data_IF_498373021528
#
_entry.id   IF_498373021528
#
_cell.length_a   1.000
_cell.length_b   1.000
_cell.length_c   1.000
_cell.angle_alpha   90.00
_cell.angle_beta   90.00
_cell.angle_gamma   90.00
#
_symmetry.space_group_name_H-M   'P 1'
#
loop_
_entity.id
_entity.type
_entity.pdbx_description
1 polymer ?
#
# COMPACT_ATOMS: atom_id res chain seq x y z
N UNK A 1 -25.04 -71.67 12.94
CA UNK A 1 -26.36 -70.54 12.94
C UNK A 1 -26.18 -69.76 14.29
N UNK A 2 -26.65 -68.36 14.47
CA UNK A 2 -26.42 -67.81 15.76
C UNK A 2 -25.46 -66.46 16.21
N UNK A 3 -25.29 -65.84 15.40
CA UNK A 3 -24.88 -64.41 16.22
C UNK A 3 -26.08 -64.17 17.26
N UNK A 4 -25.80 -63.68 18.81
CA UNK A 4 -25.50 -61.99 18.51
C UNK A 4 -24.62 -61.62 19.65
N UNK A 5 -24.14 -60.07 19.17
CA UNK A 5 -24.38 -59.23 19.90
C UNK A 5 -23.38 -58.73 21.06
N UNK A 6 -22.55 -57.70 20.59
CA UNK A 6 -22.48 -56.94 21.38
C UNK A 6 -22.01 -55.17 20.89
N UNK A 7 -22.41 -54.46 20.94
CA UNK A 7 -22.44 -53.01 20.77
C UNK A 7 -20.86 -52.64 20.95
N UNK A 8 -20.25 -52.01 20.05
CA UNK A 8 -19.38 -50.83 20.46
C UNK A 8 -19.70 -49.45 20.25
N UNK A 9 -19.98 -48.82 21.12
CA UNK A 9 -20.46 -47.39 20.85
C UNK A 9 -19.00 -46.63 20.66
N UNK A 10 -18.06 -46.42 19.86
CA UNK A 10 -17.58 -45.80 19.22
C UNK A 10 -18.01 -43.88 19.53
N UNK A 11 -17.38 -43.26 20.40
CA UNK A 11 -17.39 -41.77 20.95
C UNK A 11 -16.52 -41.42 20.29
N UNK A 12 -16.88 -40.39 19.10
CA UNK A 12 -15.73 -39.60 18.21
C UNK A 12 -16.43 -38.19 18.55
N UNK A 13 -15.47 -37.98 19.57
CA UNK A 13 -15.52 -36.69 19.94
C UNK A 13 -14.97 -35.64 18.82
N UNK A 14 -15.86 -34.96 17.96
CA UNK A 14 -15.65 -33.43 17.22
C UNK A 14 -15.30 -32.71 18.07
N UNK A 15 -14.06 -32.41 17.84
CA UNK A 15 -13.64 -31.08 18.98
C UNK A 15 -14.04 -29.98 17.95
N UNK A 16 -15.08 -29.06 18.30
CA UNK A 16 -14.99 -27.99 17.58
C UNK A 16 -13.65 -26.90 17.68
N UNK A 17 -13.90 -26.63 16.56
CA UNK A 17 -12.39 -25.45 16.27
C UNK A 17 -13.40 -24.24 16.41
N UNK A 18 -12.83 -23.52 17.86
CA UNK A 18 -13.66 -22.00 17.29
C UNK A 18 -13.12 -21.38 16.55
N UNK A 19 -14.33 -21.23 15.38
CA UNK A 19 -14.40 -20.42 14.63
C UNK A 19 -13.86 -19.13 14.17
N UNK A 20 -13.22 -18.48 13.95
CA UNK A 20 -12.56 -17.42 13.83
C UNK A 20 -13.43 -16.31 14.01
N UNK A 21 -13.39 -15.70 15.06
CA UNK A 21 -14.84 -14.66 14.82
C UNK A 21 -14.61 -13.16 13.87
N UNK A 22 -14.90 -13.32 12.97
CA UNK A 22 -15.04 -12.28 12.07
C UNK A 22 -15.75 -11.47 12.97
N UNK A 23 -15.14 -10.36 13.83
CA UNK A 23 -15.53 -9.07 14.51
C UNK A 23 -15.61 -8.69 13.17
N UNK A 24 -17.31 -8.24 13.07
CA UNK A 24 -17.87 -7.50 12.27
C UNK A 24 -17.94 -6.26 12.65
N UNK A 25 -16.87 -5.16 12.03
CA UNK A 25 -17.38 -3.79 12.50
C UNK A 25 -18.55 -3.21 12.95
N UNK A 26 -18.74 -2.62 14.57
CA UNK A 26 -20.40 -2.50 14.60
C UNK A 26 -20.83 -1.74 13.42
N UNK A 27 -22.33 -1.37 12.89
CA UNK A 27 -23.15 -0.60 12.02
C UNK A 27 -22.96 0.00 12.81
N UNK A 28 -21.98 1.38 12.27
CA UNK A 28 -22.10 2.98 12.96
C UNK A 28 -20.85 3.39 12.94
N UNK A 29 -19.60 2.32 13.37
CA UNK A 29 -18.25 3.08 13.36
C UNK A 29 -17.92 3.38 11.99
N UNK A 30 -17.98 4.42 11.97
CA UNK A 30 -17.19 5.41 10.90
C UNK A 30 -16.14 5.43 10.74
N UNK A 31 -15.27 4.93 9.20
CA UNK A 31 -14.31 4.66 9.25
C UNK A 31 -13.34 5.74 9.73
N UNK A 32 -12.22 5.98 10.51
CA UNK A 32 -11.51 6.61 10.74
C UNK A 32 -11.01 7.63 9.56
N UNK A 33 -10.95 9.00 9.77
CA UNK A 33 -10.63 9.77 8.26
C UNK A 33 -9.40 9.31 7.78
N UNK A 34 -9.58 8.97 6.38
CA UNK A 34 -8.22 8.71 5.79
C UNK A 34 -7.45 9.65 5.33
N UNK A 35 -6.36 9.62 5.89
CA UNK A 35 -5.17 10.41 5.70
C UNK A 35 -5.03 11.05 4.62
N UNK A 36 -5.03 12.41 3.87
CA UNK A 36 -4.58 12.56 2.40
C UNK A 36 -3.29 13.23 2.40
N UNK A 37 -2.74 11.96 2.35
CA UNK A 37 -1.12 11.91 2.47
C UNK A 37 -0.27 12.31 0.86
N UNK A 38 -1.14 11.92 0.11
CA UNK A 38 -1.37 12.50 -1.57
C UNK A 38 -1.69 13.99 -2.10
N UNK A 39 -2.29 14.78 -1.43
CA UNK A 39 -3.32 15.40 -1.95
C UNK A 39 -2.59 16.91 -2.26
N UNK A 40 -1.04 17.17 -1.55
CA UNK A 40 0.02 17.35 -2.08
C UNK A 40 0.73 17.45 -3.36
N UNK A 41 0.55 15.94 -3.83
CA UNK A 41 1.42 15.65 -4.87
C UNK A 41 1.00 15.63 -6.10
N UNK A 42 1.90 16.52 -6.75
CA UNK A 42 0.97 16.41 -8.17
C UNK A 42 0.88 15.16 -8.98
N UNK A 43 -0.22 15.19 -10.01
CA UNK A 43 -0.40 14.65 -10.61
C UNK A 43 -0.31 15.04 -11.85
N UNK A 44 -0.39 14.13 -13.29
CA UNK A 44 -0.18 14.11 -14.53
C UNK A 44 -1.33 15.42 -14.89
N UNK A 45 -1.22 15.61 -15.84
CA UNK A 45 -2.63 15.96 -16.48
C UNK A 45 -3.64 14.87 -16.96
N UNK A 46 -4.59 14.82 -17.20
CA UNK A 46 -5.49 13.89 -17.83
C UNK A 46 -5.05 12.20 -17.64
N UNK A 47 -4.32 12.37 -16.41
CA UNK A 47 -4.13 11.23 -15.72
C UNK A 47 -5.99 10.49 -15.52
N UNK A 48 -5.49 9.22 -15.48
CA UNK A 48 -6.92 8.68 -15.57
C UNK A 48 -6.60 7.81 -13.65
N UNK A 49 -7.56 8.14 -13.30
CA UNK A 49 -7.16 7.05 -11.47
C UNK A 49 -7.61 5.74 -11.74
N UNK A 50 -6.78 4.84 -11.35
CA UNK A 50 -7.31 3.14 -11.85
C UNK A 50 -7.39 2.36 -10.61
N UNK A 51 -6.65 2.63 -9.64
CA UNK A 51 -6.81 1.99 -8.29
C UNK A 51 -6.51 2.97 -7.21
N UNK A 52 -6.98 2.75 -5.71
CA UNK A 52 -6.57 3.92 -4.72
C UNK A 52 -6.71 2.46 -3.89
N UNK A 53 -5.90 2.90 -2.47
CA UNK A 53 -5.79 1.93 -1.07
C UNK A 53 -5.16 2.66 -0.44
N UNK A 54 -5.69 2.33 1.12
CA UNK A 54 -5.12 3.40 2.27
C UNK A 54 -5.27 2.59 3.35
N UNK A 55 -4.61 2.79 3.97
CA UNK A 55 -4.23 2.20 5.66
C UNK A 55 -4.50 3.96 6.46
N UNK A 56 -3.97 3.86 7.81
CA UNK A 56 -4.35 4.48 8.83
C UNK A 56 -3.10 5.55 8.90
N UNK A 57 -1.82 5.36 7.74
CA UNK A 57 -0.32 6.18 8.50
C UNK A 57 0.02 5.93 6.42
N UNK A 58 -1.07 5.26 5.58
CA UNK A 58 -0.80 5.39 4.53
C UNK A 58 -1.17 5.36 2.81
N UNK A 59 -0.97 5.85 2.23
CA UNK A 59 -1.90 6.44 1.07
C UNK A 59 -1.36 5.59 0.17
N UNK A 60 -1.75 5.41 -1.13
CA UNK A 60 -1.68 4.83 -2.43
C UNK A 60 -2.87 4.76 -3.47
N UNK A 61 -2.06 5.73 -4.31
CA UNK A 61 -2.73 6.07 -5.47
C UNK A 61 -2.26 5.76 -7.03
N UNK A 62 -2.77 4.83 -7.67
CA UNK A 62 -2.37 4.23 -8.98
C UNK A 62 -2.94 4.99 -10.24
N UNK A 63 -2.30 5.43 -11.23
CA UNK A 63 -2.63 6.71 -12.29
C UNK A 63 -2.80 5.66 -13.77
N UNK A 64 -3.21 6.16 -15.20
CA UNK A 64 -2.68 5.47 -16.18
C UNK A 64 -2.82 6.91 -16.65
N UNK A 65 -1.79 7.29 -17.82
CA UNK A 65 -1.04 8.45 -18.14
C UNK A 65 -0.86 8.26 -19.96
N UNK A 66 -1.27 8.70 -21.04
CA UNK A 66 -0.55 8.91 -22.56
C UNK A 66 0.56 9.72 -22.56
N UNK A 67 1.62 9.53 -22.06
CA UNK A 67 2.54 10.23 -21.52
C UNK A 67 3.84 9.06 -21.33
N UNK A 68 5.32 9.26 -21.81
CA UNK A 68 5.89 8.26 -22.19
C UNK A 68 6.96 8.37 -20.60
N UNK A 69 7.47 7.22 -20.28
CA UNK A 69 7.97 6.57 -19.43
C UNK A 69 8.88 8.08 -18.79
N UNK A 70 9.87 8.42 -19.38
CA UNK A 70 11.13 9.09 -19.12
C UNK A 70 10.34 10.59 -18.95
N UNK A 71 9.13 11.04 -19.69
CA UNK A 71 8.42 12.19 -19.45
C UNK A 71 8.09 11.97 -18.23
N UNK A 72 7.26 11.25 -17.48
CA UNK A 72 6.70 11.37 -16.32
C UNK A 72 7.60 10.94 -15.19
N UNK A 73 8.15 10.51 -15.69
CA UNK A 73 10.09 10.49 -14.43
C UNK A 73 10.62 11.83 -14.17
N UNK A 74 10.55 12.39 -15.33
CA UNK A 74 11.42 13.65 -15.39
C UNK A 74 10.24 14.90 -14.74
N UNK A 75 8.89 14.85 -14.85
CA UNK A 75 7.83 15.12 -14.59
C UNK A 75 8.36 15.31 -12.50
N UNK A 76 8.24 13.88 -11.88
CA UNK A 76 8.18 13.94 -10.77
C UNK A 76 9.56 14.29 -10.31
N UNK A 77 10.51 13.84 -11.00
CA UNK A 77 12.22 14.37 -10.25
C UNK A 77 12.00 16.40 -10.16
N UNK A 78 11.38 16.51 -11.54
CA UNK A 78 11.40 18.10 -11.40
C UNK A 78 10.25 18.97 -10.08
N UNK A 79 9.22 18.44 -10.14
CA UNK A 79 7.96 18.59 -9.42
C UNK A 79 8.58 17.90 -8.00
N UNK A 80 9.41 17.12 -8.02
CA UNK A 80 9.40 16.74 -6.14
C UNK A 80 10.69 17.94 -5.28
N UNK A 81 11.65 17.79 -6.05
CA UNK A 81 12.27 18.64 -5.96
C UNK A 81 11.81 20.62 -5.87
N UNK A 82 10.93 21.03 -6.65
CA UNK A 82 9.94 22.24 -6.10
C UNK A 82 9.35 22.01 -5.24
N UNK A 83 8.83 21.50 -4.57
CA UNK A 83 8.06 21.36 -3.35
C UNK A 83 9.14 21.03 -2.09
N UNK A 84 10.35 20.83 -2.37
CA UNK A 84 11.26 20.44 -1.03
C UNK A 84 11.77 19.54 -1.16
N UNK A 85 10.87 18.03 -1.40
CA UNK A 85 10.96 16.41 -1.04
C UNK A 85 12.45 16.51 -1.97
N UNK A 86 13.39 15.55 -0.75
CA UNK A 86 14.86 15.37 -0.99
C UNK A 86 14.40 13.97 -1.66
N UNK A 87 14.88 14.31 -2.92
CA UNK A 87 14.73 12.39 -3.84
C UNK A 87 16.29 11.56 -3.02
N UNK A 88 16.15 10.94 -2.37
CA UNK A 88 17.06 9.77 -1.83
C UNK A 88 17.23 8.46 -2.58
N UNK A 89 16.49 7.97 -3.27
CA UNK A 89 16.59 6.80 -4.76
C UNK A 89 15.82 7.32 -5.71
N UNK A 90 16.80 6.69 -6.97
CA UNK A 90 16.12 6.99 -8.55
C UNK A 90 17.02 5.96 -9.07
N UNK A 91 16.18 5.15 -9.24
CA UNK A 91 16.71 3.32 -9.79
C UNK A 91 15.70 3.16 -11.06
N UNK A 92 16.06 2.65 -12.15
CA UNK A 92 15.63 2.41 -13.09
C UNK A 92 15.73 1.77 -14.78
N UNK A 93 15.13 1.66 -15.71
CA UNK A 93 15.76 1.14 -17.02
C UNK A 93 14.32 1.77 -18.21
N UNK A 94 14.50 1.37 -18.91
CA UNK A 94 13.64 1.93 -20.20
C UNK A 94 12.18 1.22 -20.22
N UNK A 95 11.89 0.60 -18.93
CA UNK A 95 10.22 -0.43 -18.71
C UNK A 95 9.77 0.28 -17.66
N UNK A 96 10.86 0.53 -16.32
CA UNK A 96 10.22 0.97 -15.17
C UNK A 96 10.93 2.19 -14.16
N UNK A 97 10.91 2.91 -13.71
CA UNK A 97 11.27 3.80 -12.54
C UNK A 97 10.96 3.80 -11.54
N UNK A 98 12.02 4.43 -10.18
CA UNK A 98 11.50 4.12 -9.16
C UNK A 98 12.07 5.33 -8.30
N UNK A 99 11.36 6.11 -7.74
CA UNK A 99 12.13 7.58 -7.17
C UNK A 99 11.42 7.55 -5.85
N UNK A 100 12.19 7.44 -4.43
CA UNK A 100 12.03 7.19 -2.76
C UNK A 100 12.47 8.56 -2.65
N UNK A 101 11.93 9.53 -2.03
CA UNK A 101 11.71 10.63 -1.45
C UNK A 101 11.61 11.22 -0.13
N UNK A 102 11.76 11.94 0.40
CA UNK A 102 11.41 12.62 2.04
C UNK A 102 11.39 13.82 2.11
N UNK A 103 10.62 14.15 3.07
CA UNK A 103 10.43 16.02 3.82
C UNK A 103 10.07 15.97 4.66
N UNK A 104 11.06 15.97 5.07
CA UNK A 104 11.23 15.71 7.00
C UNK A 104 10.10 15.30 7.93
N UNK A 105 9.75 13.91 7.42
CA UNK A 105 8.63 13.05 7.94
C UNK A 105 8.04 12.35 6.91
N UNK A 106 7.29 12.81 6.60
CA UNK A 106 6.59 11.97 5.23
C UNK A 106 8.13 11.82 4.22
N UNK A 107 7.57 9.67 3.78
CA UNK A 107 8.11 9.33 2.90
C UNK A 107 7.11 9.17 1.55
N UNK A 108 7.63 9.83 0.25
CA UNK A 108 6.80 9.37 -1.06
C UNK A 108 7.97 8.06 -1.84
N UNK A 109 7.58 6.87 -2.38
CA UNK A 109 7.70 6.21 -3.63
C UNK A 109 7.04 6.39 -4.40
N UNK A 110 7.70 6.85 -5.57
CA UNK A 110 6.93 6.78 -7.26
C UNK A 110 7.33 6.10 -7.89
N UNK A 111 6.45 5.08 -8.02
CA UNK A 111 6.56 3.89 -9.14
C UNK A 111 6.22 4.61 -10.60
N UNK A 112 6.89 4.21 -11.57
CA UNK A 112 6.63 4.42 -12.75
C UNK A 112 6.88 3.68 -13.39
N UNK A 113 5.71 2.72 -14.64
CA UNK A 113 5.86 1.34 -15.51
C UNK A 113 5.47 1.83 -16.42
N UNK A 114 5.98 1.72 -17.55
CA UNK A 114 5.42 1.62 -18.87
C UNK A 114 4.26 0.44 -19.51
N UNK A 115 3.25 0.81 -20.03
CA UNK A 115 1.85 0.22 -20.59
C UNK A 115 2.78 -0.12 -22.09
N UNK A 116 3.64 0.33 -22.56
CA UNK A 116 4.08 0.58 -24.25
C UNK A 116 4.75 2.03 -24.46
N UNK A 117 5.30 2.14 -25.46
CA UNK A 117 5.95 3.56 -25.84
C UNK A 117 5.26 4.59 -25.81
N UNK A 118 4.03 4.60 -26.01
CA UNK A 118 3.23 6.49 -25.52
C UNK A 118 2.53 6.44 -23.86
N UNK A 119 2.52 4.85 -23.60
CA UNK A 119 1.77 5.38 -22.34
C UNK A 119 2.25 4.69 -20.98
N UNK A 120 2.38 5.48 -19.65
CA UNK A 120 2.82 5.06 -18.41
C UNK A 120 1.73 4.85 -17.85
N UNK A 121 1.89 3.81 -16.66
CA UNK A 121 1.24 3.57 -15.44
C UNK A 121 2.15 4.26 -14.45
N UNK A 122 1.72 5.15 -13.56
CA UNK A 122 2.66 5.33 -12.13
C UNK A 122 1.64 5.49 -10.90
N UNK A 123 2.15 4.75 -9.82
CA UNK A 123 1.51 4.90 -8.25
C UNK A 123 2.34 5.33 -7.68
N UNK A 124 1.66 6.38 -6.78
CA UNK A 124 2.15 7.21 -5.61
C UNK A 124 1.66 6.65 -4.57
N UNK A 125 3.14 6.36 -3.40
CA UNK A 125 2.68 5.80 -2.43
C UNK A 125 3.35 6.70 -1.11
N UNK A 126 1.92 7.55 -0.56
CA UNK A 126 2.98 8.09 0.72
C UNK A 126 2.17 7.59 2.09
N UNK A 127 3.94 7.63 2.98
CA UNK A 127 3.55 7.13 4.25
C UNK A 127 3.96 8.78 5.28
N UNK A 128 3.31 8.08 6.45
CA UNK A 128 3.88 9.32 7.42
C UNK A 128 5.09 8.77 8.46
N UNK A 129 5.72 8.99 8.02
CA UNK A 129 7.09 8.68 8.06
C UNK A 129 6.95 8.56 9.58
N UNK A 130 7.95 7.80 10.19
CA UNK A 130 8.47 7.35 12.04
C UNK A 130 9.38 8.34 12.17
N UNK A 131 8.62 10.04 13.01
CA UNK A 131 9.48 10.52 13.64
C UNK A 131 9.91 9.72 15.34
N UNK A 132 10.57 8.92 15.31
CA UNK A 132 10.98 9.27 16.68
C UNK A 132 10.24 7.66 17.73
N UNK A 133 10.09 6.63 17.23
CA UNK A 133 10.47 5.26 18.34
C UNK A 133 11.79 5.51 19.10
N UNK A 134 12.03 6.08 20.27
CA UNK A 134 13.19 5.70 20.57
C UNK A 134 13.41 4.40 20.80
N UNK A 135 14.60 3.66 20.54
CA UNK A 135 15.19 2.81 20.56
C UNK A 135 15.04 2.12 22.15
N UNK A 136 14.16 0.30 22.54
CA UNK A 136 14.50 0.46 23.51
C UNK A 136 15.60 0.26 23.98
N UNK A 137 15.83 0.70 25.22
CA UNK A 137 16.88 1.17 25.98
C UNK A 137 17.55 -0.54 26.43
N UNK A 138 18.65 -0.77 26.43
CA UNK A 138 19.39 -1.71 26.78
C UNK A 138 18.32 -1.92 28.04
N UNK A 139 18.41 -3.60 28.05
CA UNK A 139 17.49 -3.82 29.52
C UNK A 139 18.89 -4.23 30.58
N UNK A 140 18.74 -3.31 31.35
CA UNK A 140 19.66 -3.77 33.01
C UNK A 140 19.39 -5.32 33.01
#
# INVERSE_FOLDING_TARGET
MRTPLVALLLAASVAALPGCKSEGRPPGSAAPPRPQLLADIPRLDRSILTDTTGAEDAERATYVVQVPLDSVARFYRAQLAQLGWRIVGDMGDSAQVSLYATKGGPALWVQVRALGNLATEYTLIAGGGEVGRPAPAPGR
#
